data_IF_833602968574
#
_entry.id   IF_833602968574
#
_cell.length_a   1.000
_cell.length_b   1.000
_cell.length_c   1.000
_cell.angle_alpha   90.00
_cell.angle_beta   90.00
_cell.angle_gamma   90.00
#
_symmetry.space_group_name_H-M   'P 1'
#
loop_
_entity.id
_entity.type
_entity.pdbx_description
1 polymer ?
#
# COMPACT_ATOMS: atom_id res chain seq x y z
N UNK A 1 -13.53 21.17 30.19
CA UNK A 1 -13.66 19.53 29.63
C UNK A 1 -13.13 20.37 28.22
N UNK A 2 -12.23 19.61 27.79
CA UNK A 2 -11.76 20.39 26.28
C UNK A 2 -12.69 18.99 25.30
N UNK A 3 -12.98 19.56 24.34
CA UNK A 3 -13.86 18.71 23.69
C UNK A 3 -13.06 18.23 22.41
N UNK A 4 -12.85 16.25 22.62
CA UNK A 4 -11.86 15.87 22.01
C UNK A 4 -12.61 16.14 20.17
N UNK A 5 -13.61 15.94 19.75
CA UNK A 5 -14.15 15.93 18.79
C UNK A 5 -13.78 17.50 17.95
N UNK A 6 -13.76 18.61 18.35
CA UNK A 6 -13.39 19.81 18.12
C UNK A 6 -11.97 19.65 18.08
N UNK A 7 -11.23 19.32 18.95
CA UNK A 7 -9.67 18.74 18.55
C UNK A 7 -9.36 18.17 17.63
N UNK A 8 -10.11 17.02 17.53
CA UNK A 8 -9.78 16.29 16.13
C UNK A 8 -10.37 16.61 14.92
N UNK A 9 -11.22 17.74 14.70
CA UNK A 9 -11.62 18.43 13.95
C UNK A 9 -10.65 19.31 13.48
N UNK A 10 -10.25 20.28 14.14
CA UNK A 10 -8.92 21.32 14.41
C UNK A 10 -8.00 20.61 13.64
N UNK A 11 -7.33 19.64 13.98
CA UNK A 11 -6.09 18.44 13.57
C UNK A 11 -6.06 18.49 12.53
N UNK A 12 -7.52 17.83 11.85
CA UNK A 12 -7.76 17.51 10.67
C UNK A 12 -7.88 18.36 9.53
N UNK A 13 -8.82 19.68 9.74
CA UNK A 13 -8.64 21.16 9.07
C UNK A 13 -7.58 21.83 9.04
N UNK A 14 -6.26 21.21 9.81
CA UNK A 14 -4.86 21.91 9.93
C UNK A 14 -4.02 20.57 8.66
N UNK A 15 -4.32 19.63 9.24
CA UNK A 15 -3.61 18.88 7.80
C UNK A 15 -4.24 18.81 6.55
N UNK A 16 -5.55 18.81 6.56
CA UNK A 16 -5.88 19.31 5.41
C UNK A 16 -5.41 20.17 4.33
N UNK A 17 -5.17 21.55 5.24
CA UNK A 17 -4.70 22.69 4.82
C UNK A 17 -3.06 22.81 4.12
N UNK A 18 -2.51 22.14 5.27
CA UNK A 18 -1.16 22.28 4.69
C UNK A 18 -0.91 20.59 3.93
N UNK A 19 -1.68 19.80 3.43
CA UNK A 19 -1.59 18.57 2.95
C UNK A 19 -0.54 18.73 1.74
N UNK A 20 -0.20 19.94 0.97
CA UNK A 20 0.03 19.80 0.05
C UNK A 20 1.79 20.74 0.42
N UNK A 21 1.91 20.94 1.58
CA UNK A 21 3.55 21.67 2.01
C UNK A 21 3.98 20.13 2.66
N UNK A 22 3.09 19.22 3.31
CA UNK A 22 3.81 18.26 4.38
C UNK A 22 4.12 16.76 3.10
N UNK A 23 5.04 16.43 3.32
CA UNK A 23 5.55 15.17 3.10
C UNK A 23 4.86 13.87 2.94
N UNK A 24 4.41 13.01 2.08
CA UNK A 24 3.11 12.25 2.00
C UNK A 24 3.50 11.00 3.45
N UNK A 25 4.67 10.75 3.04
CA UNK A 25 4.06 9.85 5.20
C UNK A 25 3.77 10.67 5.92
N UNK A 26 4.17 12.15 6.52
CA UNK A 26 3.50 12.42 7.21
C UNK A 26 2.29 12.69 7.31
N UNK A 27 1.60 13.24 6.22
CA UNK A 27 0.33 12.71 5.63
C UNK A 27 -0.25 11.96 5.99
N UNK A 28 0.16 10.50 5.20
CA UNK A 28 -0.40 9.34 5.89
C UNK A 28 -0.94 8.78 7.05
N UNK A 29 0.51 8.94 7.99
CA UNK A 29 0.34 8.78 9.19
C UNK A 29 -0.41 9.63 9.92
N UNK A 30 -0.56 10.91 9.92
CA UNK A 30 -1.21 12.32 10.36
C UNK A 30 -2.68 11.46 10.38
N UNK A 31 -3.27 10.65 9.34
CA UNK A 31 -4.30 11.07 8.38
C UNK A 31 -4.91 9.44 9.38
N UNK A 32 -3.73 8.11 9.20
CA UNK A 32 -4.06 7.24 10.32
C UNK A 32 -4.28 7.24 11.85
N UNK A 33 -3.67 8.45 12.34
CA UNK A 33 -3.82 8.75 13.93
C UNK A 33 -5.32 9.43 13.86
N UNK A 34 -5.83 10.31 12.81
CA UNK A 34 -6.95 11.06 13.07
C UNK A 34 -8.02 10.19 13.10
N UNK A 35 -7.63 9.42 11.97
CA UNK A 35 -9.33 8.38 11.35
C UNK A 35 -8.43 6.96 11.89
N UNK A 36 -8.23 6.18 12.94
CA UNK A 36 -7.51 4.69 12.50
C UNK A 36 -8.27 4.09 11.81
N UNK A 37 -10.18 4.14 11.78
CA UNK A 37 -10.84 3.54 11.36
C UNK A 37 -10.81 3.67 9.70
N UNK A 38 -10.71 5.30 9.48
CA UNK A 38 -11.36 5.57 8.03
C UNK A 38 -9.92 5.11 6.92
N UNK A 39 -9.15 5.55 7.00
CA UNK A 39 -7.51 5.26 6.03
C UNK A 39 -7.32 3.76 5.13
N UNK A 40 -8.38 2.87 6.05
CA UNK A 40 -8.56 1.59 5.44
C UNK A 40 -9.91 0.98 5.56
N UNK A 41 -11.36 1.76 5.54
CA UNK A 41 -12.43 1.53 5.72
C UNK A 41 -13.04 1.28 3.99
N UNK A 42 -11.79 0.66 3.08
CA UNK A 42 -11.82 -0.15 2.11
C UNK A 42 -12.89 -1.44 2.62
N UNK A 43 -12.74 -2.04 4.01
CA UNK A 43 -12.79 -2.84 4.79
C UNK A 43 -14.49 -2.72 5.40
N UNK A 44 -14.76 -1.61 5.58
CA UNK A 44 -16.15 -1.15 6.17
C UNK A 44 -17.11 -1.61 4.44
N UNK A 45 -16.14 -1.22 3.45
CA UNK A 45 -17.03 -0.97 1.90
C UNK A 45 -16.96 -2.23 1.61
N UNK A 46 -16.09 -3.07 1.58
CA UNK A 46 -15.83 -4.21 1.27
C UNK A 46 -16.98 -5.25 2.64
N UNK A 47 -17.57 -4.64 3.60
CA UNK A 47 -18.35 -5.29 4.22
C UNK A 47 -19.88 -5.08 4.16
N UNK A 48 -19.91 -4.21 3.18
CA UNK A 48 -21.06 -3.74 2.55
C UNK A 48 -21.21 -4.17 1.06
N UNK A 49 -20.65 -4.62 0.81
CA UNK A 49 -20.16 -5.61 -1.00
C UNK A 49 -21.00 -6.93 -0.15
N UNK A 50 -21.75 -7.67 -1.36
CA UNK A 50 -22.16 -8.63 -1.37
C UNK A 50 -20.71 -9.89 -0.86
N UNK A 51 -21.10 -10.93 0.25
CA UNK A 51 -20.44 -12.01 0.61
C UNK A 51 -20.54 -12.84 -0.29
N UNK A 52 -18.83 -13.61 -0.62
CA UNK A 52 -18.30 -13.87 -1.58
C UNK A 52 -19.12 -15.17 -1.59
N UNK A 53 -19.56 -16.34 -2.36
CA UNK A 53 -20.12 -17.67 -2.05
C UNK A 53 -19.26 -18.51 -1.80
N UNK A 54 -17.80 -18.74 -1.47
CA UNK A 54 -16.98 -19.47 -1.29
C UNK A 54 -15.89 -18.12 -0.43
N UNK A 55 -16.20 -18.64 1.10
CA UNK A 55 -15.37 -18.18 2.40
C UNK A 55 -13.65 -17.89 1.80
N UNK A 56 -13.07 -17.91 1.38
CA UNK A 56 -11.93 -18.15 0.85
C UNK A 56 -11.51 -16.75 -0.50
N UNK A 57 -12.95 -16.55 -0.57
CA UNK A 57 -12.85 -15.37 -1.65
C UNK A 57 -13.14 -13.80 -0.87
N UNK A 58 -12.47 -12.73 -1.16
CA UNK A 58 -12.91 -11.97 0.01
C UNK A 58 -12.57 -10.03 -1.58
N UNK A 59 -13.26 -9.26 -1.13
CA UNK A 59 -13.42 -8.27 -1.53
C UNK A 59 -12.07 -7.45 -1.03
N UNK A 60 -11.35 -6.76 -1.84
CA UNK A 60 -9.83 -6.54 -1.25
C UNK A 60 -9.86 -5.24 -1.79
N UNK A 61 -9.24 -4.00 -1.81
CA UNK A 61 -9.26 -2.70 -2.19
C UNK A 61 -7.35 -2.27 -2.63
N UNK A 62 -6.76 -3.07 -2.67
CA UNK A 62 -5.70 -3.31 -2.90
C UNK A 62 -4.71 -1.86 -2.81
N UNK A 63 -4.87 -1.27 -2.02
CA UNK A 63 -3.92 -0.14 -1.72
C UNK A 63 -3.44 -0.06 -0.13
N UNK A 64 -3.17 -1.64 0.63
CA UNK A 64 -2.18 -1.38 1.58
C UNK A 64 -0.87 -0.86 2.09
N UNK A 65 -0.64 0.28 2.25
CA UNK A 65 0.30 1.53 2.36
C UNK A 65 1.17 0.73 3.40
N UNK A 66 0.37 0.47 4.39
CA UNK A 66 1.31 0.20 5.91
C UNK A 66 2.08 -0.77 6.19
N UNK A 67 1.65 -1.79 5.72
CA UNK A 67 2.30 -3.52 5.96
C UNK A 67 4.04 -3.29 5.05
N UNK A 68 3.76 -2.84 3.69
CA UNK A 68 5.35 -2.68 3.12
C UNK A 68 5.93 -1.54 3.40
N UNK A 69 5.38 -0.27 4.48
CA UNK A 69 6.19 0.64 4.83
C UNK A 69 7.05 -0.26 6.25
N UNK A 70 6.19 -0.71 6.72
CA UNK A 70 6.39 -0.96 8.32
C UNK A 70 7.84 -1.95 7.73
N UNK A 71 7.41 -2.70 6.89
CA UNK A 71 8.65 -3.84 6.64
C UNK A 71 9.67 -3.19 5.80
N UNK A 72 10.00 -2.02 4.81
CA UNK A 72 10.40 -0.99 4.09
C UNK A 72 11.73 -0.51 5.61
N UNK A 73 11.12 0.24 6.36
CA UNK A 73 11.87 0.64 6.94
C UNK A 73 12.05 0.08 8.60
N UNK A 74 11.25 -1.05 8.83
CA UNK A 74 11.30 -1.34 10.38
C UNK A 74 12.11 -2.76 10.15
N UNK A 75 11.80 -3.71 9.28
CA UNK A 75 11.73 -4.69 9.12
C UNK A 75 12.49 -5.60 9.87
N UNK A 76 13.80 -4.96 9.65
CA UNK A 76 15.19 -5.57 9.91
C UNK A 76 15.26 -5.26 11.77
N UNK A 77 14.08 -4.72 12.17
CA UNK A 77 14.03 -4.16 13.37
C UNK A 77 13.42 -5.18 14.78
N UNK A 78 14.05 -6.60 15.22
CA UNK A 78 13.31 -7.21 15.87
C UNK A 78 12.07 -6.77 16.80
N UNK A 79 12.83 -5.53 17.67
CA UNK A 79 12.00 -5.38 18.87
C UNK A 79 10.77 -4.42 18.47
N UNK A 80 10.93 -3.44 17.48
CA UNK A 80 10.18 -2.45 16.63
C UNK A 80 8.67 -3.38 16.35
N UNK A 81 9.36 -4.77 15.66
CA UNK A 81 8.22 -5.21 14.91
C UNK A 81 7.16 -5.65 15.83
N UNK A 82 7.45 -5.91 17.20
CA UNK A 82 6.52 -6.75 18.20
C UNK A 82 5.60 -5.25 18.52
N UNK A 83 5.81 -3.99 18.15
CA UNK A 83 4.86 -2.75 18.56
C UNK A 83 3.61 -2.75 17.89
N UNK A 84 2.64 -2.56 18.71
CA UNK A 84 1.42 -2.09 17.69
C UNK A 84 1.76 -1.13 16.69
N UNK A 85 0.67 -0.77 15.44
CA UNK A 85 0.95 -0.36 14.69
C UNK A 85 0.38 1.08 15.01
N UNK A 86 -0.21 1.89 15.90
CA UNK A 86 -0.26 2.70 16.54
C UNK A 86 1.03 3.18 17.42
N UNK A 87 1.59 2.50 17.57
CA UNK A 87 3.06 2.46 18.97
C UNK A 87 3.96 3.03 17.71
N UNK A 88 4.03 2.04 16.58
CA UNK A 88 5.07 2.74 15.22
C UNK A 88 4.73 3.84 14.72
N UNK A 89 3.43 3.89 14.50
CA UNK A 89 3.17 5.29 13.60
C UNK A 89 3.46 6.41 14.44
N UNK A 90 3.42 6.16 15.96
CA UNK A 90 3.88 7.55 16.87
C UNK A 90 5.24 7.56 16.49
N UNK A 91 6.27 6.51 16.85
CA UNK A 91 7.53 6.28 16.66
C UNK A 91 7.95 6.98 15.12
N UNK A 92 7.45 7.18 14.13
CA UNK A 92 7.76 7.40 12.93
C UNK A 92 7.23 9.27 12.47
N UNK A 93 5.98 9.33 13.62
CA UNK A 93 5.74 11.20 13.35
C UNK A 93 6.88 11.86 14.24
N UNK A 94 7.52 10.64 15.10
CA UNK A 94 8.50 11.82 15.85
C UNK A 94 9.70 11.47 15.16
N UNK A 95 9.98 10.60 14.07
CA UNK A 95 11.22 10.88 13.77
C UNK A 95 11.30 11.15 11.98
N UNK A 96 10.55 11.28 11.26
CA UNK A 96 9.96 12.37 10.12
C UNK A 96 9.79 13.71 9.95
N UNK A 97 10.84 14.76 9.34
CA UNK A 97 10.13 16.04 9.11
C UNK A 97 8.79 15.73 8.13
N UNK A 98 8.11 16.90 8.96
CA UNK A 98 6.39 17.49 8.53
C UNK A 98 6.48 17.60 7.18
N UNK A 99 7.50 18.82 6.82
CA UNK A 99 7.87 19.45 5.29
C UNK A 99 8.15 18.31 4.52
N UNK A 100 8.44 19.43 3.02
CA UNK A 100 8.80 18.31 1.96
C UNK A 100 9.72 18.69 1.41
N UNK A 101 10.68 18.65 2.01
CA UNK A 101 12.36 18.83 2.26
C UNK A 101 12.61 17.36 1.67
N UNK A 102 13.23 16.83 0.38
CA UNK A 102 13.24 15.30 -0.11
C UNK A 102 14.66 15.28 0.66
N UNK A 103 15.67 15.95 1.07
CA UNK A 103 16.91 15.44 1.79
C UNK A 103 16.71 15.52 2.78
N UNK A 104 15.96 16.44 4.02
CA UNK A 104 15.69 16.04 5.11
C UNK A 104 14.90 14.32 5.41
N UNK A 105 14.00 14.59 4.67
CA UNK A 105 12.70 13.50 4.41
C UNK A 105 13.92 12.12 4.69
N UNK A 106 14.63 11.97 3.15
CA UNK A 106 15.85 10.85 3.41
C UNK A 106 16.85 10.79 4.25
N UNK A 107 17.23 11.64 4.67
CA UNK A 107 18.02 11.56 5.88
C UNK A 107 17.22 10.95 6.92
N UNK A 108 16.09 11.45 7.49
CA UNK A 108 15.06 10.83 8.38
C UNK A 108 14.88 9.30 8.56
N UNK A 109 14.37 8.77 7.18
CA UNK A 109 13.88 7.81 6.86
C UNK A 109 15.54 6.84 6.70
N UNK A 110 16.45 7.53 6.37
CA UNK A 110 17.85 6.31 6.20
C UNK A 110 18.20 6.23 7.59
N UNK A 111 17.95 7.32 8.93
CA UNK A 111 18.27 6.94 9.94
C UNK A 111 17.44 6.00 10.56
N UNK A 112 16.59 5.91 10.42
CA UNK A 112 15.12 4.95 10.83
C UNK A 112 15.73 3.49 10.65
N UNK A 113 15.65 3.41 8.83
CA UNK A 113 16.07 2.03 8.33
C UNK A 113 17.31 1.26 8.49
N UNK A 114 18.25 2.27 8.43
CA UNK A 114 19.77 1.64 8.78
C UNK A 114 20.41 2.08 9.74
N UNK A 115 19.94 3.19 11.02
CA UNK A 115 20.56 3.37 12.21
C UNK A 115 21.44 3.99 11.99
N UNK A 116 22.51 3.65 12.85
CA UNK A 116 24.36 4.23 12.82
C UNK A 116 25.26 4.23 11.49
N UNK A 117 24.49 2.84 10.48
CA UNK A 117 25.63 2.50 9.67
C UNK A 117 26.22 3.73 8.57
N UNK A 118 25.42 4.51 8.79
CA UNK A 118 25.77 5.57 7.96
C UNK A 118 25.34 5.73 6.60
N UNK A 119 24.71 4.41 6.39
CA UNK A 119 24.07 4.47 5.07
C UNK A 119 22.74 5.35 5.02
N UNK A 120 22.37 5.54 3.29
CA UNK A 120 21.64 6.27 3.08
C UNK A 120 20.86 5.96 2.24
N UNK A 121 19.66 5.53 2.24
CA UNK A 121 18.71 4.89 1.30
C UNK A 121 18.70 5.87 -0.21
N UNK A 122 18.92 5.45 -1.30
CA UNK A 122 18.91 5.97 -2.52
C UNK A 122 17.83 6.90 -2.68
N UNK A 123 17.85 7.94 -3.22
CA UNK A 123 17.01 8.50 -3.52
C UNK A 123 15.79 8.94 -4.48
N UNK A 124 15.82 8.12 -5.52
CA UNK A 124 15.16 7.26 -6.08
C UNK A 124 14.16 6.17 -5.76
N UNK A 125 14.45 5.66 -4.74
CA UNK A 125 13.50 4.87 -3.94
C UNK A 125 12.90 5.70 -2.93
N UNK A 126 13.21 6.60 -2.31
CA UNK A 126 12.38 7.72 -1.49
C UNK A 126 11.69 8.03 -2.44
N UNK A 127 11.78 8.54 -4.20
CA UNK A 127 10.49 9.02 -4.76
C UNK A 127 9.47 7.98 -5.42
N UNK A 128 10.08 6.93 -5.56
CA UNK A 128 9.20 5.68 -5.91
C UNK A 128 8.47 5.33 -4.69
N UNK A 129 8.84 5.36 -3.31
CA UNK A 129 8.30 5.15 -2.03
C UNK A 129 6.91 6.51 -1.75
N UNK A 130 7.23 7.87 -2.21
CA UNK A 130 6.62 8.86 -1.95
C UNK A 130 5.69 8.91 -3.12
N UNK A 131 5.77 8.32 -4.10
CA UNK A 131 4.95 8.03 -5.39
C UNK A 131 4.11 7.21 -5.66
N UNK A 132 4.58 5.90 -4.93
CA UNK A 132 3.24 4.72 -4.04
C UNK A 132 2.00 5.49 -3.28
N UNK A 133 2.95 5.99 -2.30
CA UNK A 133 2.35 6.86 -1.24
C UNK A 133 0.92 7.55 -1.54
N UNK A 134 1.22 8.76 -2.83
CA UNK A 134 1.11 9.36 -3.16
C UNK A 134 -0.43 8.49 -4.41
N UNK A 135 -0.34 8.18 -5.10
CA UNK A 135 -1.16 7.08 -5.65
C UNK A 135 -2.23 6.17 -4.70
N UNK A 136 -1.85 5.85 -3.80
CA UNK A 136 -2.80 5.23 -2.90
C UNK A 136 -3.78 5.92 -2.54
N UNK A 137 -3.25 7.67 -1.94
CA UNK A 137 -4.05 8.09 -1.37
C UNK A 137 -5.03 9.15 -2.32
N UNK A 138 -4.71 9.39 -3.61
CA UNK A 138 -4.75 10.12 -4.95
C UNK A 138 -5.73 9.13 -5.36
N UNK A 139 -5.96 7.89 -6.06
CA UNK A 139 -6.51 7.05 -6.95
C UNK A 139 -7.21 5.68 -6.11
N UNK A 140 -5.77 5.11 -5.16
CA UNK A 140 -6.33 3.59 -4.16
C UNK A 140 -7.49 3.88 -3.82
N UNK A 141 -7.47 4.58 -2.70
CA UNK A 141 -8.77 4.45 -2.09
C UNK A 141 -9.98 4.77 -3.16
N UNK A 142 -10.32 5.14 -4.25
CA UNK A 142 -11.34 5.48 -4.89
C UNK A 142 -11.13 4.30 -5.95
N UNK A 143 -10.51 3.08 -5.77
CA UNK A 143 -10.13 2.17 -6.93
C UNK A 143 -11.71 0.78 -5.87
N UNK A 144 -12.48 0.85 -6.89
CA UNK A 144 -13.15 -0.72 -6.97
C UNK A 144 -12.70 -1.99 -6.12
N UNK A 145 -13.09 -2.29 -5.05
CA UNK A 145 -12.79 -3.63 -4.39
C UNK A 145 -12.82 -4.80 -5.47
N UNK A 146 -11.87 -5.30 -5.76
CA UNK A 146 -11.82 -6.67 -6.04
C UNK A 146 -12.12 -8.23 -5.33
N UNK A 147 -12.43 -8.89 -6.09
CA UNK A 147 -12.55 -10.14 -4.98
C UNK A 147 -11.76 -11.33 -5.66
N UNK A 148 -10.72 -11.57 -4.52
CA UNK A 148 -9.39 -12.10 -4.48
C UNK A 148 -9.41 -13.17 -3.13
N UNK A 149 -8.84 -13.93 -3.61
CA UNK A 149 -8.36 -15.21 -2.70
C UNK A 149 -7.58 -14.49 -1.25
N UNK A 150 -7.48 -14.85 -0.16
CA UNK A 150 -6.60 -14.56 0.85
C UNK A 150 -5.09 -14.32 0.68
N UNK A 151 -4.65 -13.43 0.83
CA UNK A 151 -2.44 -13.36 0.64
C UNK A 151 -1.73 -12.71 1.82
N UNK A 152 -0.82 -12.93 1.41
CA UNK A 152 0.44 -12.76 2.49
C UNK A 152 0.47 -11.03 2.80
N UNK A 153 1.99 -10.23 3.48
CA UNK A 153 1.83 -9.33 3.93
C UNK A 153 2.32 -8.19 2.80
N UNK A 154 2.47 -8.48 1.70
CA UNK A 154 2.05 -7.56 0.60
C UNK A 154 1.14 -7.80 -0.38
N UNK A 155 0.93 -7.06 -1.42
CA UNK A 155 -0.10 -7.00 -2.40
C UNK A 155 0.67 -7.87 -3.17
N UNK A 156 1.09 -9.19 -3.07
CA UNK A 156 1.30 -9.91 -3.88
C UNK A 156 0.49 -10.64 -4.79
N UNK A 157 -0.23 -9.73 -5.64
CA UNK A 157 -1.22 -9.72 -6.67
C UNK A 157 -1.18 -11.01 -7.94
N UNK A 158 -0.26 -11.11 -8.44
CA UNK A 158 0.05 -12.07 -9.48
C UNK A 158 -0.26 -13.69 -8.54
N UNK A 159 0.63 -13.78 -7.48
CA UNK A 159 0.47 -14.87 -7.20
C UNK A 159 -1.13 -15.41 -6.64
N UNK A 160 -1.85 -14.21 -6.42
CA UNK A 160 -2.86 -14.13 -6.08
C UNK A 160 -3.81 -14.70 -6.93
N UNK A 161 -4.13 -13.91 -8.23
CA UNK A 161 -4.76 -14.48 -9.83
C UNK A 161 -4.16 -15.96 -9.98
N UNK A 162 -3.01 -16.43 -10.01
CA UNK A 162 -2.23 -17.42 -10.30
C UNK A 162 -3.37 -19.01 -9.29
N UNK A 163 -3.55 -18.52 -8.41
CA UNK A 163 -3.90 -19.20 -7.27
C UNK A 163 -5.79 -19.28 -7.05
N UNK A 164 -6.08 -17.94 -7.99
CA UNK A 164 -7.53 -17.92 -7.71
C UNK A 164 -7.74 -18.75 -9.75
N UNK A 165 -7.48 -18.43 -10.79
CA UNK A 165 -7.50 -19.11 -12.06
C UNK A 165 -7.58 -21.01 -11.48
N UNK A 166 -6.22 -21.07 -10.86
CA UNK A 166 -5.78 -22.68 -10.79
C UNK A 166 -6.66 -23.56 -9.57
N UNK A 167 -7.25 -22.68 -8.90
CA UNK A 167 -8.18 -23.27 -7.91
C UNK A 167 -9.75 -23.07 -8.01
N UNK A 168 -9.90 -22.53 -8.28
CA UNK A 168 -11.54 -21.63 -8.39
C UNK A 168 -12.35 -21.57 -9.23
N UNK A 169 -11.20 -20.65 -10.67
CA UNK A 169 -12.37 -20.36 -11.78
C UNK A 169 -10.84 -20.86 -13.00
N UNK A 170 -11.54 -22.20 -12.90
CA UNK A 170 -10.38 -23.23 -14.30
C UNK A 170 -10.77 -23.07 -16.10
N UNK A 171 -12.55 -22.58 -15.86
CA UNK A 171 -12.60 -22.35 -17.26
C UNK A 171 -12.64 -20.97 -18.22
N UNK A 172 -12.14 -20.76 -19.13
CA UNK A 172 -11.45 -19.94 -19.76
C UNK A 172 -12.67 -18.65 -20.27
N UNK A 173 -13.95 -18.94 -20.47
CA UNK A 173 -14.46 -17.49 -20.65
C UNK A 173 -15.27 -16.67 -18.89
N UNK A 174 -15.41 -17.81 -18.17
CA UNK A 174 -15.35 -17.26 -16.51
C UNK A 174 -13.84 -16.82 -15.76
N UNK A 175 -12.90 -17.40 -16.73
CA UNK A 175 -11.40 -16.17 -16.44
C UNK A 175 -11.65 -15.18 -16.51
N UNK A 176 -11.64 -14.84 -17.88
CA UNK A 176 -11.63 -13.73 -18.77
C UNK A 176 -12.60 -12.82 -18.34
N UNK A 177 -13.69 -13.04 -18.26
CA UNK A 177 -14.94 -12.31 -17.61
C UNK A 177 -14.47 -11.79 -16.24
N UNK A 178 -13.95 -13.13 -15.21
CA UNK A 178 -13.54 -12.30 -13.77
C UNK A 178 -12.70 -11.34 -13.85
N UNK A 179 -11.44 -11.46 -14.70
CA UNK A 179 -10.57 -10.59 -14.72
C UNK A 179 -10.78 -9.13 -15.47
N UNK A 180 -11.67 -9.37 -16.46
CA UNK A 180 -12.35 -7.71 -16.95
C UNK A 180 -12.93 -6.89 -15.78
N UNK A 181 -14.10 -8.04 -15.33
CA UNK A 181 -14.96 -7.22 -14.29
C UNK A 181 -13.80 -7.02 -13.36
N UNK A 182 -13.22 -7.65 -12.78
CA UNK A 182 -12.13 -7.01 -11.23
C UNK A 182 -11.60 -6.05 -11.71
N UNK A 183 -11.14 -5.98 -13.04
CA UNK A 183 -9.96 -4.76 -14.00
C UNK A 183 -8.40 -5.36 -13.88
N UNK A 184 -8.35 -6.84 -13.90
CA UNK A 184 -6.51 -7.03 -13.30
C UNK A 184 -6.08 -7.30 -14.66
N UNK A 185 -6.79 -6.84 -15.93
CA UNK A 185 -5.89 -6.96 -17.05
C UNK A 185 -4.53 -6.25 -17.33
N UNK A 186 -4.31 -5.26 -16.61
CA UNK A 186 -2.67 -5.00 -16.19
C UNK A 186 -1.39 -5.56 -15.39
N UNK A 187 -1.73 -6.94 -15.23
CA UNK A 187 -1.31 -8.11 -14.64
C UNK A 187 -0.72 -9.32 -15.86
N UNK A 188 -1.70 -9.25 -16.95
CA UNK A 188 -1.32 -10.24 -18.12
C UNK A 188 -0.52 -9.28 -19.31
N UNK A 189 0.45 -10.54 -20.14
CA UNK A 189 1.15 -9.95 -21.14
C UNK A 189 0.08 -9.24 -22.26
N UNK A 190 0.67 -8.36 -22.61
CA UNK A 190 -0.19 -8.08 -23.29
C UNK A 190 -1.75 -7.21 -22.92
N UNK A 191 -1.38 -7.45 -21.69
CA UNK A 191 -3.08 -7.13 -21.43
C UNK A 191 -4.27 -8.22 -21.81
N UNK A 192 -3.71 -9.37 -22.01
CA UNK A 192 -4.71 -10.42 -22.84
C UNK A 192 -4.97 -11.81 -21.10
N UNK A 193 -5.79 -11.67 -21.18
CA UNK A 193 -5.94 -12.38 -19.78
C UNK A 193 -5.63 -13.96 -19.89
N UNK A 194 -5.62 -14.31 -21.35
CA UNK A 194 -5.18 -15.55 -21.78
C UNK A 194 -3.54 -16.12 -21.89
N UNK A 195 -3.13 -14.88 -21.12
CA UNK A 195 -1.61 -14.75 -21.27
C UNK A 195 -1.09 -15.19 -20.50
N UNK A 196 0.02 -15.30 -20.35
CA UNK A 196 0.40 -15.46 -18.89
C UNK A 196 0.72 -13.99 -17.74
N UNK A 197 0.37 -14.39 -16.69
CA UNK A 197 0.19 -13.38 -15.18
C UNK A 197 1.68 -13.06 -15.07
N UNK A 198 1.93 -11.76 -15.10
CA UNK A 198 3.37 -10.63 -15.01
C UNK A 198 3.89 -11.06 -13.63
N UNK A 199 4.98 -11.04 -13.18
CA UNK A 199 5.08 -10.79 -11.82
C UNK A 199 5.39 -10.07 -11.31
N UNK A 200 4.87 -9.53 -10.11
CA UNK A 200 4.52 -8.01 -9.67
C UNK A 200 5.85 -7.55 -9.06
N UNK A 201 6.03 -7.88 -8.33
CA UNK A 201 7.44 -8.27 -7.54
C UNK A 201 8.81 -8.96 -8.00
N UNK A 202 10.17 -9.26 -8.36
CA UNK A 202 10.85 -10.20 -8.66
C UNK A 202 11.62 -10.85 -7.63
N UNK A 203 12.01 -10.23 -6.25
CA UNK A 203 12.44 -10.48 -5.30
C UNK A 203 11.07 -11.00 -4.41
N UNK A 204 9.92 -11.14 -4.70
CA UNK A 204 8.94 -11.61 -4.18
C UNK A 204 8.58 -11.74 -2.84
N UNK A 205 7.77 -12.19 -1.98
CA UNK A 205 7.42 -12.26 -0.70
C UNK A 205 8.60 -12.76 0.49
N UNK A 206 9.77 -13.38 0.00
CA UNK A 206 10.62 -14.07 0.45
C UNK A 206 11.51 -12.88 1.21
N UNK A 207 11.80 -13.48 2.79
CA UNK A 207 12.73 -12.42 3.57
C UNK A 207 12.44 -11.29 3.43
N UNK A 208 11.81 -10.35 3.32
CA UNK A 208 10.93 -9.22 2.88
C UNK A 208 11.90 -8.57 3.59
N UNK A 209 12.69 -8.67 4.80
CA UNK A 209 13.40 -7.55 5.92
C UNK A 209 14.48 -7.26 5.26
N UNK A 210 15.29 -8.31 4.09
CA UNK A 210 16.45 -8.28 3.76
C UNK A 210 16.01 -8.10 1.51
N UNK A 211 15.36 -7.42 2.09
CA UNK A 211 14.96 -6.84 0.46
C UNK A 211 15.80 -5.28 0.39
N UNK A 212 16.40 -5.18 -0.62
CA UNK A 212 17.80 -4.14 -1.33
C UNK A 212 16.42 -2.94 -1.41
N UNK A 213 17.88 -1.99 -1.55
CA UNK A 213 16.93 -0.37 -2.34
C UNK A 213 16.59 -0.55 -3.19
N UNK A 214 16.53 -1.26 -4.49
CA UNK A 214 16.45 -1.81 -5.85
C UNK A 214 15.32 -2.74 -5.84
N UNK A 215 15.34 -3.67 -4.73
CA UNK A 215 13.88 -4.32 -4.53
C UNK A 215 12.50 -3.69 -4.02
N UNK A 216 13.05 -2.77 -3.35
CA UNK A 216 12.20 -2.17 -2.95
C UNK A 216 11.71 -0.64 -4.03
N UNK A 217 12.72 -0.46 -4.62
CA UNK A 217 12.05 0.56 -5.81
C UNK A 217 10.98 -0.24 -6.41
N UNK A 218 11.37 -1.42 -6.69
CA UNK A 218 10.87 -2.14 -8.05
C UNK A 218 9.50 -2.32 -7.28
N UNK A 219 9.47 -2.40 -6.02
CA UNK A 219 8.00 -3.25 -5.51
C UNK A 219 6.83 -1.59 -5.52
N UNK A 220 7.60 -0.54 -5.50
CA UNK A 220 7.18 0.61 -5.04
C UNK A 220 6.10 1.58 -6.59
N UNK A 221 7.48 1.25 -7.38
CA UNK A 221 7.34 1.45 -8.75
C UNK A 221 5.86 0.62 -9.09
N UNK A 222 6.16 -0.45 -8.82
CA UNK A 222 5.17 -1.34 -9.83
C UNK A 222 3.80 -1.48 -8.85
N UNK A 223 3.87 -1.24 -7.46
CA UNK A 223 2.20 -0.99 -6.90
C UNK A 223 1.61 -0.09 -7.22
N UNK A 224 2.60 1.47 -7.27
CA UNK A 224 2.41 2.51 -8.13
C UNK A 224 1.41 2.57 -9.71
N UNK A 225 2.22 2.04 -10.27
CA UNK A 225 1.78 1.53 -11.92
C UNK A 225 0.33 0.85 -11.55
N UNK A 226 -0.08 -0.33 -11.25
CA UNK A 226 -1.02 -0.86 -10.82
C UNK A 226 -2.43 -0.54 -10.72
N UNK A 227 -2.03 0.40 -9.14
CA UNK A 227 -2.89 1.46 -9.02
C UNK A 227 -3.64 2.16 -9.86
N UNK A 228 -2.45 3.09 -10.68
CA UNK A 228 -2.68 3.84 -11.35
C UNK A 228 -3.57 3.38 -12.38
N UNK A 229 -2.73 2.39 -13.46
CA UNK A 229 -3.23 1.62 -14.18
C UNK A 229 -5.08 0.68 -14.54
N UNK A 230 -5.24 0.87 -12.86
CA UNK A 230 -6.26 0.06 -12.52
C UNK A 230 -7.40 0.94 -12.82
N UNK A 231 -6.73 2.29 -12.21
CA UNK A 231 -8.00 3.69 -11.89
C UNK A 231 -8.59 4.19 -13.46
N UNK A 232 -7.71 4.19 -14.94
CA UNK A 232 -7.72 4.52 -15.64
C UNK A 232 -8.81 3.44 -16.64
N UNK A 233 -9.22 2.71 -15.97
CA UNK A 233 -10.13 1.05 -16.16
C UNK A 233 -11.32 1.57 -15.49
N UNK A 234 -11.60 2.58 -15.27
CA UNK A 234 -13.03 3.16 -14.18
C UNK A 234 -14.03 3.87 -15.66
N UNK A 235 -13.73 3.36 -16.93
CA UNK A 235 -14.63 3.87 -17.63
C UNK A 235 -16.53 3.06 -16.86
#
# INVERSE_FOLDING_TARGET
MKDCRRTLLDEFVKLSKDWDNNNMLYNSLMFSKLYPGDVENSVADASLMPKQSDEKMRNDIMTSWWTPTKIFLLGNKKELMQKSRKELEEVLLERIPMGKDEEQLRESLSKIRHEKTGEKIEKDVIDAFMGFLGSVYAVGNMTSAAVTSRGGALDNWDAKLKNIHEKYIKEEKAWVDYVKTNKFECYFVDKDPRKEIIPFWSYGPSKLANATDKDWKEYFENAKRMIEERDKLKA
#
